data_IF_458231291559
#
_entry.id   IF_458231291559
#
_cell.length_a   1.000
_cell.length_b   1.000
_cell.length_c   1.000
_cell.angle_alpha   90.00
_cell.angle_beta   90.00
_cell.angle_gamma   90.00
#
_symmetry.space_group_name_H-M   'P 1'
#
loop_
_entity.id
_entity.type
_entity.pdbx_description
1 polymer ?
#
# COMPACT_ATOMS: atom_id res chain seq x y z
N UNK A 1 -49.81 44.83 33.42
CA UNK A 1 -48.94 44.18 32.20
C UNK A 1 -47.56 43.69 32.81
N UNK A 2 -47.48 42.73 32.78
CA UNK A 2 -45.87 42.38 33.40
C UNK A 2 -45.21 41.49 32.28
N UNK A 3 -43.84 42.70 31.86
CA UNK A 3 -42.79 42.20 31.36
C UNK A 3 -41.56 41.51 31.97
N UNK A 4 -42.05 39.82 31.17
CA UNK A 4 -41.34 38.86 31.39
C UNK A 4 -39.87 39.08 30.55
N UNK A 5 -38.40 38.64 31.33
CA UNK A 5 -36.67 38.72 30.55
C UNK A 5 -37.26 37.73 29.49
N UNK A 6 -36.57 38.01 28.96
CA UNK A 6 -36.03 36.51 27.79
C UNK A 6 -34.48 36.16 27.90
N UNK A 7 -34.61 34.70 28.14
CA UNK A 7 -32.94 34.25 28.93
C UNK A 7 -33.04 34.23 27.33
N UNK A 8 -31.34 34.92 27.02
CA UNK A 8 -30.89 34.43 25.38
C UNK A 8 -29.79 33.55 26.59
N UNK A 9 -30.34 32.02 25.57
CA UNK A 9 -28.77 30.87 25.97
C UNK A 9 -28.42 31.15 24.94
N UNK A 10 -27.05 31.82 25.22
CA UNK A 10 -25.58 31.71 24.22
C UNK A 10 -25.21 29.53 23.82
N UNK A 11 -25.90 29.26 22.88
CA UNK A 11 -25.62 27.76 22.58
C UNK A 11 -24.34 28.23 22.22
N UNK A 12 -23.07 27.72 23.01
CA UNK A 12 -21.56 27.19 22.42
C UNK A 12 -21.72 26.13 21.30
N UNK A 13 -21.44 26.25 20.03
CA UNK A 13 -20.90 25.40 18.80
C UNK A 13 -20.11 25.19 19.37
N UNK A 14 -19.97 23.26 19.89
CA UNK A 14 -18.72 22.95 19.85
C UNK A 14 -18.53 22.17 18.31
N UNK A 15 -17.10 22.79 17.93
CA UNK A 15 -16.73 22.48 16.59
C UNK A 15 -16.24 21.35 17.43
N UNK A 16 -16.83 20.05 16.50
CA UNK A 16 -16.38 18.63 16.30
C UNK A 16 -15.11 18.82 14.92
N UNK A 17 -13.93 19.23 15.27
CA UNK A 17 -12.71 18.75 14.80
C UNK A 17 -13.09 17.16 14.22
N UNK A 18 -13.49 16.73 13.46
CA UNK A 18 -12.84 15.27 13.00
C UNK A 18 -11.36 15.33 12.70
N UNK A 19 -11.26 14.05 12.86
CA UNK A 19 -9.06 14.25 12.97
C UNK A 19 -9.39 13.56 11.53
N UNK A 20 -8.42 14.78 11.34
CA UNK A 20 -8.34 14.28 9.42
C UNK A 20 -7.25 13.41 9.31
N UNK A 21 -7.78 12.34 8.27
CA UNK A 21 -7.43 11.72 7.66
C UNK A 21 -5.92 11.53 7.29
N UNK A 22 -5.24 10.90 6.66
CA UNK A 22 -3.94 10.99 6.21
C UNK A 22 -3.72 11.39 4.58
N UNK A 23 -4.90 11.06 3.98
CA UNK A 23 -5.16 11.50 2.82
C UNK A 23 -7.37 11.71 2.37
N UNK A 24 -7.64 12.03 1.43
CA UNK A 24 -8.96 11.70 1.13
C UNK A 24 -8.85 10.31 0.73
N UNK A 25 -9.47 9.34 1.41
CA UNK A 25 -9.51 8.26 0.97
C UNK A 25 -8.46 6.90 1.49
N UNK A 26 -8.25 7.35 2.72
CA UNK A 26 -7.28 7.01 3.87
C UNK A 26 -7.96 5.70 4.47
N UNK A 27 -7.94 4.72 4.72
CA UNK A 27 -8.83 3.93 5.24
C UNK A 27 -7.87 2.88 5.97
N UNK A 28 -8.30 2.36 7.15
CA UNK A 28 -8.33 1.06 8.18
C UNK A 28 -7.40 1.60 9.09
N UNK A 29 -6.81 1.13 9.89
CA UNK A 29 -5.90 1.01 10.95
C UNK A 29 -5.16 1.96 10.61
N UNK A 30 -4.31 2.40 9.48
CA UNK A 30 -3.28 3.15 9.33
C UNK A 30 -3.91 4.60 9.01
N UNK A 31 -5.24 4.94 8.99
CA UNK A 31 -5.44 5.80 8.26
C UNK A 31 -5.00 7.51 8.77
N UNK A 32 -5.53 7.48 9.82
CA UNK A 32 -4.51 8.48 10.56
C UNK A 32 -3.49 8.86 10.72
N UNK A 33 -2.37 7.83 9.78
CA UNK A 33 -1.37 8.63 10.02
C UNK A 33 -0.85 10.04 10.01
N UNK A 34 -0.03 10.81 10.13
CA UNK A 34 -0.21 12.32 10.32
C UNK A 34 1.00 12.96 9.25
N UNK A 35 2.21 11.82 9.01
CA UNK A 35 3.04 11.95 7.82
C UNK A 35 3.90 12.98 8.10
N UNK A 36 4.66 13.78 7.30
CA UNK A 36 5.34 15.16 7.46
C UNK A 36 4.56 15.76 7.78
N UNK A 37 3.51 16.14 8.01
CA UNK A 37 2.50 17.29 8.37
C UNK A 37 2.82 18.48 9.45
N UNK A 38 3.22 19.49 8.76
CA UNK A 38 3.95 20.21 10.20
C UNK A 38 5.13 20.11 9.92
N UNK A 39 5.93 19.63 9.10
CA UNK A 39 7.55 19.29 8.79
C UNK A 39 7.99 20.45 7.73
N UNK A 40 9.53 19.95 6.88
CA UNK A 40 10.06 20.43 6.12
C UNK A 40 9.08 19.76 4.59
N UNK A 41 9.20 20.41 3.45
CA UNK A 41 8.73 20.09 2.28
C UNK A 41 10.15 19.65 1.74
N UNK A 42 10.90 18.64 1.29
CA UNK A 42 12.22 18.00 0.68
C UNK A 42 11.79 17.78 -1.07
N UNK A 43 12.00 18.76 -1.51
CA UNK A 43 12.28 18.12 -3.21
C UNK A 43 13.53 17.57 -3.63
N UNK A 44 12.96 16.05 -4.18
CA UNK A 44 14.10 15.02 -4.88
C UNK A 44 14.28 15.83 -6.29
N UNK A 45 15.61 15.70 -6.06
CA UNK A 45 16.04 16.89 -7.77
C UNK A 45 16.86 15.87 -8.37
N UNK A 46 17.37 15.05 -8.42
CA UNK A 46 18.15 13.89 -9.00
C UNK A 46 17.67 12.57 -8.27
N UNK A 47 18.31 12.00 -9.27
CA UNK A 47 18.19 10.48 -9.45
C UNK A 47 19.69 9.58 -8.60
N UNK A 48 20.27 10.06 -7.88
CA UNK A 48 21.42 9.11 -7.35
C UNK A 48 21.18 8.85 -5.94
N UNK A 49 22.17 8.07 -5.38
CA UNK A 49 21.50 6.72 -4.53
C UNK A 49 21.42 7.40 -3.49
N UNK A 50 22.37 9.04 -3.67
CA UNK A 50 22.71 9.83 -2.43
C UNK A 50 23.04 11.05 -2.60
N UNK A 51 23.37 11.76 -1.12
CA UNK A 51 23.77 13.23 -0.97
C UNK A 51 22.79 13.87 -1.37
N UNK A 52 22.72 15.59 -0.85
CA UNK A 52 21.53 16.44 -1.34
C UNK A 52 20.74 16.29 -2.64
N UNK A 53 19.64 16.39 -2.61
CA UNK A 53 18.73 16.30 -3.40
C UNK A 53 18.30 15.15 -3.71
N UNK A 54 19.07 13.99 -3.00
CA UNK A 54 18.18 12.27 -2.97
C UNK A 54 17.42 12.23 -2.14
N UNK A 55 16.02 11.25 -3.01
CA UNK A 55 15.53 10.45 -2.13
C UNK A 55 16.05 9.73 -1.03
N UNK A 56 17.30 9.20 -1.02
CA UNK A 56 18.04 8.88 0.55
C UNK A 56 18.19 9.86 1.33
N UNK A 57 18.86 10.49 0.90
CA UNK A 57 18.54 12.32 2.24
C UNK A 57 17.27 12.38 2.14
N UNK A 58 16.40 12.63 1.35
CA UNK A 58 15.08 12.96 1.99
C UNK A 58 14.41 12.22 3.02
N UNK A 59 14.86 11.29 2.71
CA UNK A 59 13.40 10.12 3.82
C UNK A 59 14.51 9.75 5.02
N UNK A 60 16.01 10.83 5.29
CA UNK A 60 16.71 10.00 6.52
C UNK A 60 16.42 11.01 7.51
N UNK A 61 15.82 12.30 7.13
CA UNK A 61 15.28 12.69 8.20
C UNK A 61 14.16 12.47 8.73
N UNK A 62 13.77 13.22 10.16
CA UNK A 62 12.37 12.77 10.47
C UNK A 62 11.59 14.44 10.28
N UNK A 63 9.88 14.62 10.01
CA UNK A 63 9.43 15.49 9.82
C UNK A 63 9.40 16.27 8.45
N UNK A 64 9.43 15.47 6.59
CA UNK A 64 9.58 15.92 5.82
C UNK A 64 8.55 15.38 4.74
N UNK A 65 8.08 16.10 4.28
CA UNK A 65 7.22 16.23 2.76
C UNK A 65 8.08 15.53 1.65
N UNK A 66 8.07 14.53 1.19
CA UNK A 66 8.84 14.20 -0.20
C UNK A 66 8.34 14.56 -1.39
N UNK A 67 8.41 15.30 -2.21
CA UNK A 67 8.24 15.36 -3.12
C UNK A 67 8.75 15.07 -4.70
N UNK A 68 9.10 15.35 -5.80
CA UNK A 68 9.80 15.12 -6.70
C UNK A 68 9.80 15.85 -8.18
N UNK A 69 10.69 16.67 -8.50
CA UNK A 69 11.06 17.23 -9.41
C UNK A 69 11.97 16.70 -10.96
N UNK A 70 12.12 15.19 -10.57
CA UNK A 70 12.22 13.98 -11.39
C UNK A 70 11.94 12.90 -11.79
N UNK A 71 11.63 12.14 -12.81
CA UNK A 71 10.93 11.13 -12.78
C UNK A 71 12.09 9.86 -13.12
N UNK A 72 12.10 8.88 -13.10
CA UNK A 72 12.79 7.98 -13.49
C UNK A 72 13.87 7.03 -12.41
N UNK A 73 14.39 6.25 -12.68
CA UNK A 73 15.00 4.52 -11.82
C UNK A 73 15.67 5.29 -10.77
N UNK A 74 15.72 5.07 -9.83
CA UNK A 74 17.25 5.58 -8.90
C UNK A 74 17.50 4.18 -8.31
N UNK A 75 18.65 3.95 -8.48
CA UNK A 75 19.38 2.78 -8.39
C UNK A 75 20.24 2.75 -6.78
N UNK A 76 19.64 1.89 -6.34
CA UNK A 76 20.78 1.84 -4.65
C UNK A 76 21.08 0.77 -4.55
N UNK A 77 22.52 0.96 -3.79
CA UNK A 77 22.81 -0.47 -3.57
C UNK A 77 22.72 -1.14 -1.78
N UNK A 78 22.76 0.61 -1.10
CA UNK A 78 22.18 -0.22 0.11
C UNK A 78 20.41 -0.06 0.56
N UNK A 79 20.50 -0.71 1.88
CA UNK A 79 19.16 -0.67 2.12
C UNK A 79 18.46 0.89 2.13
N UNK A 80 17.81 1.60 1.96
CA UNK A 80 16.72 2.92 2.51
C UNK A 80 16.48 2.64 3.68
N UNK A 81 16.78 3.28 4.94
CA UNK A 81 16.36 3.67 6.17
C UNK A 81 15.12 4.43 6.43
N UNK A 82 14.35 4.27 6.40
CA UNK A 82 13.15 5.64 6.48
C UNK A 82 12.63 6.11 8.01
N UNK A 83 13.12 7.33 8.11
CA UNK A 83 12.66 8.23 9.63
C UNK A 83 11.56 8.07 9.89
N UNK A 84 10.91 8.82 11.26
CA UNK A 84 9.78 9.05 11.51
C UNK A 84 9.36 10.38 10.82
N UNK A 85 7.61 10.32 10.96
CA UNK A 85 7.30 11.26 10.52
C UNK A 85 7.49 11.57 9.01
N UNK A 86 7.18 11.02 8.06
CA UNK A 86 7.91 11.15 6.35
C UNK A 86 6.56 10.57 5.68
N UNK A 87 6.41 11.71 4.79
CA UNK A 87 5.64 11.68 3.73
C UNK A 87 5.93 11.70 2.42
N UNK A 88 5.99 10.64 1.60
CA UNK A 88 6.11 10.28 0.42
C UNK A 88 5.15 10.35 -0.89
N UNK A 89 5.39 11.46 -1.57
CA UNK A 89 4.28 11.77 -2.71
C UNK A 89 4.64 11.43 -4.12
N UNK A 90 4.86 10.07 -4.38
CA UNK A 90 5.45 9.71 -5.52
C UNK A 90 4.76 9.91 -7.14
N UNK A 91 3.58 10.42 -6.71
CA UNK A 91 2.55 10.96 -8.01
C UNK A 91 3.11 12.49 -7.98
N UNK A 92 3.34 13.24 -7.55
CA UNK A 92 4.64 14.44 -7.92
C UNK A 92 5.55 14.35 -8.53
N UNK A 93 5.88 12.96 -8.78
CA UNK A 93 7.11 12.98 -10.35
C UNK A 93 7.02 13.41 -11.29
N UNK A 94 7.66 14.21 -12.32
CA UNK A 94 7.11 13.78 -13.64
C UNK A 94 7.32 12.49 -14.63
N UNK A 95 6.80 12.30 -15.99
CA UNK A 95 6.88 11.59 -16.52
C UNK A 95 6.03 10.01 -15.96
N UNK A 96 6.72 9.21 -15.88
CA UNK A 96 6.77 7.42 -15.20
C UNK A 96 6.65 7.17 -14.22
N UNK A 97 7.15 8.84 -13.27
CA UNK A 97 7.31 8.49 -12.03
C UNK A 97 8.65 8.12 -11.61
N UNK A 98 8.53 7.41 -10.13
CA UNK A 98 9.53 6.46 -9.68
C UNK A 98 9.79 5.49 -9.41
N UNK A 99 10.91 4.66 -10.31
CA UNK A 99 11.21 3.32 -9.61
C UNK A 99 12.29 3.25 -8.48
N UNK A 100 12.53 2.71 -7.53
CA UNK A 100 14.10 2.64 -6.95
C UNK A 100 14.14 0.92 -7.09
N UNK A 101 15.37 0.96 -7.34
CA UNK A 101 16.14 -0.27 -7.71
C UNK A 101 17.40 -0.55 -7.24
N UNK A 102 17.88 -2.14 -6.83
CA UNK A 102 18.79 -2.76 -6.52
C UNK A 102 18.91 -3.37 -4.78
N UNK A 103 18.53 -2.76 -3.89
CA UNK A 103 18.06 -2.76 -2.38
C UNK A 103 16.39 -2.55 -1.67
N UNK A 104 16.33 -3.52 -0.88
CA UNK A 104 15.34 -2.96 0.03
C UNK A 104 15.05 -1.52 0.88
N UNK A 105 13.85 -1.59 1.06
CA UNK A 105 13.26 -0.52 2.12
C UNK A 105 12.92 -1.23 3.66
N UNK A 106 13.18 -0.27 4.72
CA UNK A 106 12.93 -0.36 5.95
C UNK A 106 12.80 0.97 6.41
N UNK A 107 11.30 0.59 6.90
CA UNK A 107 10.73 1.31 8.08
C UNK A 107 10.75 0.52 9.72
N UNK A 108 11.54 -0.08 9.81
CA UNK A 108 11.51 -0.70 11.09
C UNK A 108 11.96 0.84 12.03
N UNK A 109 11.82 1.27 13.10
CA UNK A 109 11.25 2.06 14.09
C UNK A 109 10.95 3.47 13.25
N UNK A 110 10.33 3.67 12.42
CA UNK A 110 9.52 4.64 11.88
C UNK A 110 8.08 4.69 12.65
N UNK A 111 7.73 5.84 12.36
CA UNK A 111 6.17 5.95 12.72
C UNK A 111 5.43 6.67 11.80
N UNK A 112 4.29 7.26 12.08
CA UNK A 112 3.73 8.23 11.27
C UNK A 112 4.11 8.28 9.70
N UNK A 113 4.28 7.03 8.73
CA UNK A 113 4.63 7.39 7.86
C UNK A 113 3.37 7.44 6.75
N UNK A 114 3.44 8.41 5.70
CA UNK A 114 2.54 7.95 4.55
C UNK A 114 3.06 7.48 3.48
N UNK A 115 3.01 6.71 2.17
CA UNK A 115 3.90 6.88 1.31
C UNK A 115 2.83 6.16 0.00
N UNK A 116 2.71 6.82 -1.13
CA UNK A 116 2.20 6.84 -2.40
C UNK A 116 2.40 6.95 -3.61
N UNK A 117 2.13 6.25 -4.52
CA UNK A 117 2.70 5.95 -6.01
C UNK A 117 3.84 5.88 -6.14
N UNK A 118 4.79 4.83 -5.39
CA UNK A 118 5.85 4.68 -5.62
C UNK A 118 6.44 3.35 -6.18
N UNK A 119 7.32 2.78 -6.81
CA UNK A 119 7.95 1.47 -6.98
C UNK A 119 8.82 1.25 -6.36
N UNK A 120 9.27 -0.06 -5.40
CA UNK A 120 9.93 -0.59 -4.60
C UNK A 120 10.73 -2.03 -5.01
N UNK A 121 11.70 -1.92 -5.89
CA UNK A 121 12.10 -3.31 -6.63
C UNK A 121 13.42 -3.57 -6.42
N UNK A 122 13.32 -4.66 -5.37
CA UNK A 122 14.65 -5.07 -4.74
C UNK A 122 15.48 -5.89 -5.77
N UNK A 123 15.22 -6.73 -6.30
CA UNK A 123 15.84 -7.46 -7.39
C UNK A 123 16.49 -8.16 -6.79
N UNK A 124 16.97 -9.40 -7.71
CA UNK A 124 18.41 -10.42 -7.81
C UNK A 124 19.91 -10.11 -6.74
N UNK A 125 20.33 -8.12 -7.21
CA UNK A 125 21.12 -7.79 -6.61
C UNK A 125 20.91 -7.73 -5.48
N UNK A 126 19.77 -7.39 -4.74
CA UNK A 126 19.43 -7.02 -3.21
C UNK A 126 20.40 -7.71 -2.06
N UNK A 127 20.36 -7.43 -0.68
CA UNK A 127 20.95 -8.17 0.36
C UNK A 127 20.07 -9.50 0.21
N UNK A 128 20.86 -10.89 0.17
CA UNK A 128 20.20 -12.32 1.17
C UNK A 128 19.58 -11.75 1.76
N UNK A 129 18.50 -13.10 2.31
CA UNK A 129 17.52 -13.02 3.65
C UNK A 129 16.91 -11.64 4.51
N UNK A 130 16.48 -10.85 3.54
CA UNK A 130 15.86 -9.25 3.86
C UNK A 130 14.85 -9.33 2.66
N UNK A 131 13.92 -8.09 2.95
CA UNK A 131 12.99 -7.76 2.24
C UNK A 131 12.92 -6.66 1.83
N UNK A 132 12.11 -6.58 0.41
CA UNK A 132 12.24 -5.55 -0.55
C UNK A 132 11.61 -4.50 0.48
N UNK A 133 10.40 -4.68 1.18
CA UNK A 133 9.95 -3.94 2.30
C UNK A 133 9.87 -4.37 3.70
N UNK A 134 10.35 -3.83 4.69
CA UNK A 134 9.85 -4.41 6.12
C UNK A 134 9.62 -3.34 7.31
N UNK A 135 8.77 -3.50 8.07
CA UNK A 135 8.32 -2.72 9.09
C UNK A 135 8.92 -3.47 10.53
N UNK A 136 10.10 -3.43 11.40
CA UNK A 136 10.29 -3.99 12.49
C UNK A 136 10.23 -2.68 13.76
N UNK A 137 9.23 -3.27 14.29
CA UNK A 137 8.58 -2.02 15.19
C UNK A 137 8.19 -0.64 14.58
N UNK A 138 7.32 0.00 15.51
CA UNK A 138 6.36 1.10 14.75
C UNK A 138 5.21 1.79 14.95
N UNK A 139 4.70 2.50 14.35
CA UNK A 139 3.25 2.55 14.56
C UNK A 139 2.64 3.82 13.61
N UNK A 140 1.22 3.71 13.12
CA UNK A 140 0.36 4.95 12.26
C UNK A 140 1.08 4.65 10.57
N UNK A 141 1.08 3.39 10.46
CA UNK A 141 1.72 4.00 8.95
C UNK A 141 0.43 3.44 7.95
N UNK A 142 0.88 4.20 6.56
CA UNK A 142 -0.55 3.89 5.38
C UNK A 142 0.54 3.76 3.92
N UNK A 143 0.32 2.61 3.19
CA UNK A 143 0.77 2.71 2.38
C UNK A 143 -0.33 2.45 1.15
N UNK A 144 0.11 3.26 0.07
CA UNK A 144 -1.65 3.13 -0.66
C UNK A 144 -0.96 3.68 -2.10
N UNK A 145 -1.59 2.55 -2.69
CA UNK A 145 -0.74 2.77 -4.61
C UNK A 145 0.73 2.40 -4.89
N UNK A 146 1.39 1.60 -3.72
CA UNK A 146 2.72 1.17 -3.82
C UNK A 146 3.00 -0.27 -4.56
N UNK A 147 3.66 -0.40 -5.35
CA UNK A 147 4.38 -1.64 -6.11
C UNK A 147 5.53 -2.24 -5.37
N UNK A 148 5.51 -3.59 -4.50
CA UNK A 148 7.07 -4.16 -4.28
C UNK A 148 7.17 -5.36 -4.86
N UNK A 149 8.24 -5.26 -5.44
CA UNK A 149 8.21 -6.80 -5.92
C UNK A 149 9.81 -7.35 -5.50
N UNK A 150 10.29 -8.25 -6.13
CA UNK A 150 11.84 -8.87 -6.02
C UNK A 150 12.16 -8.93 -4.80
N UNK A 151 11.46 -9.32 -3.69
CA UNK A 151 12.43 -9.55 -2.27
C UNK A 151 12.99 -11.19 -2.61
N UNK A 152 13.98 -10.52 -1.57
CA UNK A 152 14.90 -11.71 -1.63
C UNK A 152 14.94 -12.63 0.15
N UNK A 153 13.63 -12.32 0.40
CA UNK A 153 13.28 -12.94 1.59
C UNK A 153 11.46 -12.67 1.75
N UNK A 154 11.16 -11.69 1.82
CA UNK A 154 9.69 -11.41 2.08
C UNK A 154 9.48 -10.13 1.18
N UNK A 155 8.74 -9.69 0.20
CA UNK A 155 8.38 -9.12 -0.63
C UNK A 155 7.42 -7.64 0.62
N UNK A 156 6.60 -7.74 1.12
CA UNK A 156 6.47 -6.59 1.88
C UNK A 156 6.06 -7.32 3.36
N UNK A 157 7.35 -7.03 4.99
CA UNK A 157 6.82 -7.84 6.12
C UNK A 157 6.48 -6.88 7.10
N UNK A 158 5.68 -7.35 7.88
CA UNK A 158 5.23 -6.36 9.29
C UNK A 158 5.51 -7.74 10.63
N UNK A 159 6.31 -6.94 11.15
CA UNK A 159 6.69 -7.70 12.21
C UNK A 159 7.11 -7.28 13.41
N UNK A 160 7.04 -7.90 15.19
CA UNK A 160 7.48 -7.12 16.40
C UNK A 160 6.13 -6.09 16.92
N UNK A 161 6.67 -5.56 17.16
CA UNK A 161 5.51 -4.42 18.14
C UNK A 161 5.60 -3.21 17.28
N UNK A 162 4.59 -3.96 16.30
CA UNK A 162 3.55 -2.70 14.87
C UNK A 162 2.16 -2.60 15.05
N UNK A 163 1.62 -1.25 14.98
CA UNK A 163 0.21 -1.13 15.45
C UNK A 163 -0.03 0.10 14.37
N UNK A 164 -0.96 0.32 14.05
CA UNK A 164 -2.01 0.85 13.30
C UNK A 164 -1.17 1.05 11.76
N UNK A 165 -1.61 -0.01 11.16
CA UNK A 165 -1.05 -0.13 9.64
C UNK A 165 -1.93 -0.44 8.24
N UNK A 166 -2.10 0.53 7.26
CA UNK A 166 -3.11 0.08 6.19
C UNK A 166 -1.76 -0.05 5.41
N UNK A 167 -2.31 -1.15 4.64
CA UNK A 167 -1.15 -1.10 2.75
C UNK A 167 -2.70 -1.72 2.39
N UNK A 168 -3.01 -0.29 1.29
CA UNK A 168 -3.97 -0.15 0.37
C UNK A 168 -3.51 0.00 -1.00
N UNK A 169 -4.77 -0.39 -2.22
CA UNK A 169 -4.48 -0.43 -3.45
C UNK A 169 -2.90 -0.83 -3.73
N UNK A 170 -2.39 -1.40 -3.90
CA UNK A 170 -0.78 -2.04 -3.78
C UNK A 170 -0.69 -3.04 -4.06
N UNK A 171 0.41 -3.68 -5.00
CA UNK A 171 1.14 -4.63 -5.70
C UNK A 171 2.40 -4.92 -4.67
N UNK A 172 1.68 -6.18 -4.26
CA UNK A 172 3.17 -6.95 -3.65
C UNK A 172 3.21 -8.34 -4.60
N UNK A 173 4.38 -8.27 -5.47
CA UNK A 173 4.20 -9.12 -6.60
C UNK A 173 6.00 -9.71 -6.91
N UNK A 174 6.47 -11.16 -6.95
CA UNK A 174 7.09 -12.14 -7.26
C UNK A 174 8.14 -11.87 -6.31
N UNK A 175 8.40 -12.57 -5.06
CA UNK A 175 8.96 -12.40 -4.48
C UNK A 175 9.82 -13.56 -5.05
N UNK A 176 11.48 -13.54 -5.09
CA UNK A 176 12.16 -14.47 -5.90
C UNK A 176 11.97 -15.74 -5.29
N UNK A 177 12.38 -16.61 -6.22
CA UNK A 177 12.55 -17.99 -5.49
C UNK A 177 13.20 -18.56 -4.57
N UNK A 178 14.59 -17.78 -4.49
CA UNK A 178 15.56 -17.75 -3.13
C UNK A 178 14.57 -17.94 -1.57
N UNK A 179 13.49 -17.04 -1.85
CA UNK A 179 12.70 -17.58 -1.12
C UNK A 179 11.21 -16.79 -1.49
N UNK A 180 10.54 -17.17 -2.37
CA UNK A 180 9.39 -16.52 -2.91
C UNK A 180 8.13 -16.31 -1.66
N UNK A 181 8.07 -15.02 -1.07
CA UNK A 181 7.54 -14.64 -0.29
C UNK A 181 6.29 -13.35 -0.53
N UNK A 182 5.41 -13.21 -0.34
CA UNK A 182 4.37 -11.81 -0.73
C UNK A 182 4.83 -11.29 0.67
N UNK A 183 4.72 -11.40 1.97
CA UNK A 183 4.74 -10.88 3.16
C UNK A 183 4.38 -11.81 4.38
N UNK A 184 4.82 -11.51 5.32
CA UNK A 184 4.61 -11.98 6.87
C UNK A 184 3.87 -10.73 7.87
N UNK A 185 2.50 -10.83 8.08
CA UNK A 185 1.88 -9.84 8.80
C UNK A 185 1.77 -10.62 10.29
N UNK A 186 2.55 -10.00 10.76
CA UNK A 186 3.03 -10.49 12.37
C UNK A 186 3.06 -9.52 13.76
N UNK A 187 1.54 -9.01 14.15
CA UNK A 187 1.11 -8.20 15.05
C UNK A 187 -0.25 -8.39 15.75
N UNK A 188 -0.66 -7.74 16.70
CA UNK A 188 -1.78 -7.27 17.43
C UNK A 188 -1.73 -6.26 17.53
N UNK A 189 -1.24 -5.19 17.35
CA UNK A 189 -1.21 -3.79 16.82
C UNK A 189 -2.68 -3.36 15.94
N UNK A 190 -2.49 -4.25 15.11
CA UNK A 190 -3.52 -4.08 13.68
C UNK A 190 -2.89 -3.57 12.79
N UNK A 191 -3.05 -4.69 11.52
CA UNK A 191 -2.82 -4.27 10.13
C UNK A 191 -4.68 -4.49 9.13
N UNK A 192 -4.60 -3.42 8.81
CA UNK A 192 -5.79 -3.44 7.09
C UNK A 192 -4.83 -3.53 6.35
N UNK A 193 -5.53 -4.55 5.39
CA UNK A 193 -4.88 -5.05 4.07
C UNK A 193 -6.12 -4.76 3.01
N UNK A 194 -6.26 -3.60 1.97
CA UNK A 194 -7.00 -3.40 1.13
C UNK A 194 -7.20 -3.37 -0.38
N UNK A 195 -8.01 -4.47 -0.79
CA UNK A 195 -7.35 -4.20 -2.71
C UNK A 195 -6.39 -4.15 -3.05
N UNK A 196 -5.67 -5.06 -2.10
CA UNK A 196 -3.96 -5.09 -2.67
C UNK A 196 -4.06 -6.26 -3.79
N UNK A 197 -3.38 -6.07 -4.44
CA UNK A 197 -3.01 -7.58 -5.39
C UNK A 197 -1.83 -8.10 -4.73
N UNK A 198 -2.19 -9.49 -4.46
CA UNK A 198 -0.58 -10.37 -4.32
C UNK A 198 -0.49 -11.33 -5.40
N UNK A 199 0.80 -11.18 -6.13
CA UNK A 199 0.83 -12.15 -7.49
C UNK A 199 2.36 -12.51 -7.38
N UNK A 200 2.24 -13.91 -8.27
CA UNK A 200 3.24 -14.48 -8.77
C UNK A 200 4.32 -15.25 -7.44
N UNK A 201 3.97 -14.93 -6.08
CA UNK A 201 4.51 -15.41 -4.78
C UNK A 201 4.35 -16.87 -4.46
N UNK A 202 5.41 -18.07 -4.20
CA UNK A 202 4.91 -19.01 -4.03
C UNK A 202 4.32 -19.43 -2.66
N UNK A 203 4.49 -18.51 -1.43
CA UNK A 203 3.56 -18.85 -0.53
C UNK A 203 3.22 -17.18 0.11
N UNK A 204 3.05 -17.37 1.56
CA UNK A 204 2.96 -15.96 2.46
C UNK A 204 2.02 -14.98 1.49
N UNK A 205 0.91 -14.74 0.81
CA UNK A 205 0.20 -14.04 0.51
C UNK A 205 -1.04 -13.47 1.39
N UNK A 206 -0.94 -12.78 2.01
CA UNK A 206 -0.13 -13.08 3.11
C UNK A 206 -0.25 -14.18 4.03
N UNK A 207 0.81 -14.32 4.43
CA UNK A 207 0.97 -14.86 6.04
C UNK A 207 0.43 -14.27 7.33
N UNK A 208 -0.81 -14.46 7.91
CA UNK A 208 -0.93 -14.14 9.38
C UNK A 208 -0.75 -14.34 10.69
N UNK A 209 -0.46 -13.19 11.27
CA UNK A 209 -0.80 -13.51 12.77
C UNK A 209 -1.43 -12.16 13.33
N UNK A 210 -1.81 -12.42 14.40
CA UNK A 210 -2.36 -11.45 15.28
C UNK A 210 -4.04 -10.69 15.09
N UNK A 211 -3.93 -9.27 14.71
CA UNK A 211 -5.42 -8.82 14.49
C UNK A 211 -5.06 -8.07 13.00
N UNK A 212 -5.91 -8.65 11.99
CA UNK A 212 -5.43 -7.76 10.86
C UNK A 212 -7.15 -8.12 10.34
N UNK A 213 -7.22 -7.42 9.38
CA UNK A 213 -8.32 -6.71 8.58
C UNK A 213 -7.99 -6.86 6.76
N UNK A 214 -8.84 -7.85 6.35
CA UNK A 214 -8.11 -8.46 5.10
C UNK A 214 -9.58 -8.42 3.87
N UNK A 215 -9.51 -7.19 3.25
CA UNK A 215 -10.86 -7.49 2.25
C UNK A 215 -10.39 -6.59 1.25
N UNK A 216 -11.44 -7.14 0.40
CA UNK A 216 -11.45 -6.94 -1.04
C UNK A 216 -9.90 -7.20 -2.27
N UNK A 217 -9.42 -8.05 -1.46
CA UNK A 217 -7.76 -8.60 -2.45
C UNK A 217 -7.74 -9.44 -3.03
N UNK A 218 -7.13 -9.10 -4.18
CA UNK A 218 -6.86 -10.24 -5.57
C UNK A 218 -5.69 -10.58 -4.76
N UNK A 219 -5.81 -12.08 -5.15
CA UNK A 219 -4.44 -12.92 -4.85
C UNK A 219 -4.24 -14.21 -6.54
N UNK A 220 -3.25 -13.89 -7.01
CA UNK A 220 -2.85 -14.72 -8.19
C UNK A 220 -2.10 -15.36 -8.28
N UNK A 221 -1.77 -16.53 -8.65
CA UNK A 221 -1.14 -17.21 -9.27
C UNK A 221 0.28 -17.80 -7.71
N UNK A 222 -0.56 -17.96 -6.65
CA UNK A 222 0.76 -18.56 -5.73
C UNK A 222 1.11 -19.87 -5.76
N UNK A 223 1.98 -20.41 -5.34
CA UNK A 223 2.72 -21.95 -4.93
C UNK A 223 2.17 -22.15 -4.07
N UNK A 224 2.84 -23.30 -3.64
CA UNK A 224 2.73 -24.45 -2.55
C UNK A 224 2.10 -24.00 -1.16
N UNK A 225 2.80 -22.95 -0.95
CA UNK A 225 2.14 -21.83 0.48
C UNK A 225 0.82 -21.57 0.48
N UNK A 226 -0.13 -21.62 -0.72
CA UNK A 226 -1.42 -21.24 -0.83
C UNK A 226 -1.32 -19.39 -0.97
N UNK A 227 -2.55 -19.42 -1.38
CA UNK A 227 -3.04 -17.64 -1.34
C UNK A 227 -3.12 -16.98 -0.29
N UNK A 228 -3.42 -17.90 0.82
CA UNK A 228 -3.17 -17.25 2.09
C UNK A 228 -3.21 -17.96 2.95
N UNK A 229 -2.17 -17.95 4.09
CA UNK A 229 -1.20 -18.31 5.22
C UNK A 229 -2.13 -18.33 6.40
N UNK A 230 -3.25 -18.76 7.08
CA UNK A 230 -3.63 -18.73 8.51
C UNK A 230 -2.88 -19.82 9.46
N UNK A 231 -1.95 -19.29 10.29
CA UNK A 231 -0.98 -19.80 11.00
C UNK A 231 0.04 -20.61 10.71
N UNK A 232 0.44 -21.82 11.14
CA UNK A 232 0.99 -22.48 11.23
C UNK A 232 2.42 -21.94 12.86
N UNK A 233 1.70 -21.68 14.17
CA UNK A 233 2.28 -21.41 15.22
C UNK A 233 1.28 -21.16 16.19
N UNK A 234 1.74 -21.37 17.18
CA UNK A 234 0.90 -21.38 18.74
C UNK A 234 0.19 -19.75 19.29
N UNK A 235 0.07 -18.85 17.84
CA UNK A 235 0.03 -17.90 18.74
C UNK A 235 -1.57 -16.94 17.69
N UNK A 236 -2.37 -16.82 19.05
CA UNK A 236 -3.11 -16.29 18.65
C UNK A 236 -3.76 -15.27 17.23
N UNK A 237 -5.18 -15.30 16.63
CA UNK A 237 -5.46 -14.68 15.67
C UNK A 237 -6.45 -14.72 15.25
N UNK A 238 -6.93 -12.96 15.09
CA UNK A 238 -8.19 -12.73 15.11
C UNK A 238 -8.37 -11.73 13.53
N UNK A 239 -9.36 -12.26 12.89
CA UNK A 239 -8.97 -11.69 11.79
C UNK A 239 -10.70 -11.83 10.71
N UNK A 240 -10.62 -10.61 9.90
CA UNK A 240 -11.91 -10.42 9.08
C UNK A 240 -11.19 -10.72 7.81
N UNK A 241 -11.65 -11.99 6.96
CA UNK A 241 -11.52 -11.92 5.33
C UNK A 241 -12.93 -11.73 4.47
N UNK A 242 -12.83 -10.68 4.05
CA UNK A 242 -13.96 -10.13 3.65
C UNK A 242 -13.64 -10.11 1.86
N UNK A 243 -14.81 -10.51 0.90
CA UNK A 243 -14.98 -9.95 -0.25
C UNK A 243 -13.63 -10.27 -1.04
N UNK A 244 -12.85 -11.08 -0.90
CA UNK A 244 -11.29 -11.00 -1.78
C UNK A 244 -11.62 -12.02 -3.14
N UNK A 245 -11.14 -11.80 -3.61
CA UNK A 245 -11.06 -13.08 -5.42
C UNK A 245 -9.64 -13.65 -5.20
N UNK A 246 -9.60 -15.14 -4.75
CA UNK A 246 -8.49 -15.88 -5.39
C UNK A 246 -8.44 -16.77 -6.66
N UNK A 247 -7.13 -16.52 -7.69
CA UNK A 247 -7.33 -17.05 -8.29
C UNK A 247 -6.08 -18.03 -9.02
N UNK A 248 -6.57 -19.47 -9.30
CA UNK A 248 -5.20 -19.87 -9.52
C UNK A 248 -4.53 -19.54 -10.81
N UNK A 249 -3.56 -19.65 -10.73
CA UNK A 249 -2.33 -19.01 -12.14
C UNK A 249 -1.79 -20.36 -12.63
N UNK A 250 -0.66 -20.65 -13.51
CA UNK A 250 0.01 -22.07 -13.55
C UNK A 250 0.79 -22.06 -12.51
N UNK A 251 1.80 -21.37 -11.54
CA UNK A 251 2.24 -22.19 -10.43
C UNK A 251 1.22 -22.95 -9.21
N UNK A 252 0.15 -22.30 -9.47
CA UNK A 252 -1.06 -23.04 -8.18
C UNK A 252 -1.16 -24.21 -8.19
N UNK A 253 -0.68 -24.49 -7.04
CA UNK A 253 -0.76 -26.28 -6.80
C UNK A 253 -1.41 -26.90 -5.11
N UNK A 254 -1.41 -25.46 -4.37
CA UNK A 254 -2.28 -26.01 -3.44
C UNK A 254 -3.49 -24.66 -3.21
N UNK A 255 -5.07 -24.61 -2.43
CA UNK A 255 -5.91 -24.49 -2.27
C UNK A 255 -5.53 -22.77 -2.00
N UNK A 256 -6.70 -22.19 -2.16
CA UNK A 256 -6.47 -20.42 -1.78
C UNK A 256 -5.71 -20.38 -0.34
N UNK A 257 -6.63 -20.93 1.02
CA UNK A 257 -6.49 -20.85 1.88
C UNK A 257 -5.67 -22.32 3.03
N UNK A 258 -4.48 -21.65 3.61
CA UNK A 258 -4.05 -22.97 3.97
C UNK A 258 -3.29 -23.22 5.59
N UNK A 259 -3.37 -24.15 6.12
CA UNK A 259 -2.15 -24.21 7.39
C UNK A 259 -3.23 -23.64 8.32
N UNK A 260 -4.32 -23.11 8.66
CA UNK A 260 -5.72 -22.82 9.58
C UNK A 260 -5.52 -24.06 10.43
N UNK A 261 -5.68 -23.39 12.21
CA UNK A 261 -5.95 -24.58 13.33
C UNK A 261 -7.24 -23.40 14.20
N UNK A 262 -7.00 -23.76 15.60
CA UNK A 262 -8.12 -23.64 16.56
C UNK A 262 -7.59 -22.60 16.95
N UNK A 263 -6.61 -21.76 16.75
CA UNK A 263 -6.04 -20.46 17.44
C UNK A 263 -6.13 -19.50 16.06
N UNK A 264 -6.47 -19.87 15.31
CA UNK A 264 -7.04 -18.58 13.99
C UNK A 264 -8.13 -18.71 13.76
N UNK A 265 -8.87 -17.41 14.81
CA UNK A 265 -10.57 -17.25 14.79
C UNK A 265 -10.51 -16.25 13.20
N UNK A 266 -11.29 -16.81 12.77
CA UNK A 266 -11.97 -15.72 11.52
C UNK A 266 -13.18 -15.55 11.14
N UNK A 267 -13.55 -14.56 11.15
CA UNK A 267 -15.00 -14.31 10.47
C UNK A 267 -14.53 -14.12 8.76
N UNK A 268 -15.02 -14.76 8.07
CA UNK A 268 -15.41 -15.25 6.81
C UNK A 268 -16.70 -14.46 6.09
N UNK A 269 -16.59 -13.58 4.83
CA UNK A 269 -18.03 -13.19 4.21
C UNK A 269 -17.14 -13.08 2.27
N UNK A 270 -18.20 -13.83 1.43
CA UNK A 270 -18.29 -13.32 0.08
C UNK A 270 -16.99 -13.25 -0.19
N UNK A 271 -16.12 -14.90 0.10
CA UNK A 271 -14.61 -14.83 -0.86
C UNK A 271 -14.67 -15.54 -2.42
N UNK A 272 -14.16 -15.70 -2.97
CA UNK A 272 -14.52 -15.94 -4.27
C UNK A 272 -13.40 -16.75 -4.57
N UNK A 273 -13.31 -18.03 -5.24
CA UNK A 273 -11.74 -19.06 -5.51
C UNK A 273 -12.42 -19.54 -6.96
N UNK A 274 -11.44 -19.15 -7.93
CA UNK A 274 -11.61 -19.64 -9.66
C UNK A 274 -10.22 -20.45 -8.92
N UNK A 275 -10.45 -21.77 -9.61
CA UNK A 275 -9.21 -22.88 -9.56
C UNK A 275 -9.15 -23.57 -10.64
N UNK A 276 -9.65 -23.41 -11.50
CA UNK A 276 -9.71 -24.32 -12.97
C UNK A 276 -8.59 -23.78 -14.20
N UNK A 277 -7.92 -22.21 -14.04
CA UNK A 277 -7.08 -21.86 -14.89
C UNK A 277 -7.70 -22.10 -16.04
N UNK A 278 -8.96 -22.05 -16.68
CA UNK A 278 -9.16 -22.26 -18.05
C UNK A 278 -8.96 -21.05 -18.73
N UNK A 279 -8.87 -19.66 -18.40
CA UNK A 279 -8.90 -18.71 -18.86
C UNK A 279 -10.24 -17.81 -18.82
N UNK A 280 -11.08 -18.14 -18.05
CA UNK A 280 -12.62 -17.36 -17.76
C UNK A 280 -12.77 -16.87 -16.67
N UNK A 281 -13.07 -15.81 -16.05
CA UNK A 281 -13.09 -15.70 -15.02
C UNK A 281 -14.80 -16.36 -14.35
N UNK A 282 -14.50 -17.64 -14.19
CA UNK A 282 -16.14 -17.77 -13.50
C UNK A 282 -15.90 -18.50 -12.14
N UNK A 283 -15.04 -18.41 -11.25
CA UNK A 283 -14.83 -18.77 -9.81
C UNK A 283 -16.32 -18.21 -8.99
N UNK A 284 -16.28 -18.96 -8.06
CA UNK A 284 -17.42 -19.28 -7.33
C UNK A 284 -17.25 -19.37 -5.65
N UNK A 285 -18.14 -18.58 -5.25
CA UNK A 285 -17.97 -18.04 -3.70
C UNK A 285 -17.23 -19.26 -2.85
N UNK A 286 -16.23 -19.07 -2.08
CA UNK A 286 -16.32 -20.13 -0.85
C UNK A 286 -17.17 -20.47 -0.01
N UNK A 287 -17.96 -21.19 0.10
CA UNK A 287 -19.06 -21.41 1.22
C UNK A 287 -17.90 -21.52 2.87
N UNK A 288 -18.73 -21.42 4.31
CA UNK A 288 -18.29 -20.69 5.47
C UNK A 288 -18.65 -22.26 6.02
N UNK A 289 -17.26 -22.96 5.80
CA UNK A 289 -16.55 -23.96 6.10
C UNK A 289 -15.15 -24.09 6.36
N UNK A 290 -14.64 -24.55 7.58
CA UNK A 290 -13.41 -24.51 7.95
C UNK A 290 -12.33 -25.09 7.32
N UNK A 291 -13.04 -25.93 6.64
CA UNK A 291 -12.11 -27.05 5.31
C UNK A 291 -11.78 -26.04 3.76
N UNK A 292 -13.00 -24.78 3.72
CA UNK A 292 -12.50 -24.09 2.69
C UNK A 292 -11.81 -23.19 3.10
N UNK A 293 -11.28 -22.68 4.26
CA UNK A 293 -10.89 -21.72 4.79
C UNK A 293 -9.10 -22.41 5.94
N UNK A 294 -8.95 -23.62 4.81
CA UNK A 294 -7.62 -24.09 5.25
C UNK A 294 -7.62 -24.80 6.65
N UNK A 295 -8.94 -24.90 7.72
CA UNK A 295 -8.61 -25.63 8.75
C UNK A 295 -8.78 -24.34 10.01
N UNK A 296 -9.17 -23.36 9.86
CA UNK A 296 -9.46 -22.23 10.63
C UNK A 296 -10.73 -22.37 11.84
N UNK A 297 -10.39 -21.88 12.45
CA UNK A 297 -12.09 -21.39 13.82
C UNK A 297 -12.65 -20.56 12.88
N UNK A 298 -14.01 -20.62 12.46
CA UNK A 298 -14.39 -19.47 11.82
C UNK A 298 -15.55 -19.15 13.18
N UNK A 299 -15.53 -17.76 13.22
CA UNK A 299 -16.70 -17.23 13.97
C UNK A 299 -18.00 -16.50 13.46
N UNK A 300 -18.89 -16.68 14.09
CA UNK A 300 -19.74 -15.78 13.51
C UNK A 300 -19.85 -14.18 13.70
N UNK A 301 -19.27 -13.89 14.59
CA UNK A 301 -19.48 -12.30 14.54
C UNK A 301 -18.43 -11.78 14.24
N UNK A 302 -18.50 -10.68 13.24
CA UNK A 302 -17.51 -9.73 12.21
C UNK A 302 -16.53 -8.89 13.52
N UNK A 303 -15.49 -8.99 13.74
CA UNK A 303 -14.49 -8.20 14.36
C UNK A 303 -14.68 -6.86 13.91
N UNK A 304 -14.86 -5.62 15.20
CA UNK A 304 -14.98 -4.18 14.76
C UNK A 304 -14.23 -3.44 14.88
N UNK A 305 -13.62 -4.04 13.85
CA UNK A 305 -12.34 -3.12 13.12
C UNK A 305 -12.45 -1.70 12.18
N UNK A 306 -11.15 -1.21 12.53
CA UNK A 306 -11.32 0.57 10.95
C UNK A 306 -11.36 -0.72 9.57
N UNK A 307 -12.37 -0.47 8.86
CA UNK A 307 -13.03 -1.20 7.89
C UNK A 307 -13.10 -0.19 6.33
N UNK A 308 -12.47 -1.14 5.53
CA UNK A 308 -13.12 -0.03 3.98
C UNK A 308 -14.68 0.96 4.12
N UNK A 309 -15.05 1.80 3.91
CA UNK A 309 -16.53 2.45 3.78
C UNK A 309 -17.09 1.82 2.89
N UNK A 310 -16.90 0.95 2.06
CA UNK A 310 -17.34 0.37 0.90
C UNK A 310 -17.27 -0.97 0.61
N UNK A 311 -17.77 -2.49 1.12
CA UNK A 311 -17.35 -3.78 1.06
C UNK A 311 -17.87 -3.97 -0.92
N UNK A 312 -16.79 -3.81 -1.88
CA UNK A 312 -16.59 -4.20 -2.84
C UNK A 312 -17.64 -5.90 -3.12
N UNK A 313 -18.04 -6.12 -4.28
CA UNK A 313 -18.41 -7.89 -4.61
C UNK A 313 -16.78 -8.05 -5.36
N UNK A 314 -16.57 -9.21 -4.93
CA UNK A 314 -15.19 -10.02 -5.43
C UNK A 314 -15.29 -9.30 -6.86
N UNK A 315 -16.09 -9.60 -7.47
CA UNK A 315 -15.69 -9.28 -9.26
C UNK A 315 -15.54 -8.07 -9.11
N UNK A 316 -16.13 -6.69 -8.68
CA UNK A 316 -15.83 -5.23 -8.73
C UNK A 316 -14.65 -5.05 -7.88
N UNK A 317 -13.89 -6.19 -7.38
CA UNK A 317 -12.09 -5.89 -6.66
C UNK A 317 -11.78 -6.40 -7.21
N UNK A 318 -11.62 -7.49 -8.10
CA UNK A 318 -10.90 -8.03 -9.28
C UNK A 318 -11.15 -6.56 -10.39
N UNK A 319 -12.03 -5.86 -11.00
CA UNK A 319 -11.98 -4.93 -11.69
C UNK A 319 -11.29 -3.34 -11.11
N UNK A 320 -11.41 -3.25 -9.87
CA UNK A 320 -10.96 -2.39 -8.79
C UNK A 320 -9.01 -2.42 -8.64
N UNK A 321 -8.86 -3.74 -8.40
CA UNK A 321 -7.94 -3.79 -8.54
C UNK A 321 -6.71 -3.95 -9.33
N UNK A 322 -7.29 -4.82 -10.40
CA UNK A 322 -6.38 -4.50 -12.33
C UNK A 322 -6.49 -3.14 -12.16
N UNK A 323 -7.36 -2.04 -12.21
CA UNK A 323 -7.40 -0.76 -12.42
C UNK A 323 -6.38 0.04 -11.90
N UNK A 324 -6.35 -0.07 -10.88
CA UNK A 324 -6.13 0.71 -9.80
C UNK A 324 -4.48 0.68 -8.87
N UNK A 325 -4.39 -0.67 -8.36
CA UNK A 325 -3.41 -1.41 -7.34
C UNK A 325 -2.26 -0.79 -8.42
N UNK A 326 -1.23 -0.64 -6.89
CA UNK A 326 -0.12 -0.33 -7.22
C UNK A 326 0.25 1.40 -7.74
N UNK A 327 1.66 1.71 -8.14
CA UNK A 327 1.85 2.74 -8.67
C UNK A 327 1.27 3.21 -10.19
N UNK A 328 0.04 3.59 -10.11
CA UNK A 328 -1.22 3.56 -10.82
C UNK A 328 -1.85 4.87 -11.47
N UNK A 329 -0.96 5.87 -11.25
CA UNK A 329 -0.77 6.98 -11.58
C UNK A 329 -0.17 7.00 -12.55
N UNK A 330 0.55 6.32 -13.34
CA UNK A 330 1.44 5.93 -14.80
C UNK A 330 1.54 4.33 -14.52
N UNK A 331 1.64 3.07 -14.82
CA UNK A 331 2.14 2.01 -14.91
C UNK A 331 3.06 1.57 -16.12
N UNK A 332 4.10 1.40 -15.35
CA UNK A 332 5.57 1.17 -15.63
C UNK A 332 5.16 -0.49 -16.39
N UNK A 333 6.36 -0.94 -17.59
CA UNK A 333 6.53 -2.30 -17.57
C UNK A 333 6.13 -3.51 -17.02
N UNK A 334 6.61 -3.28 -15.93
CA UNK A 334 6.54 -4.58 -15.10
C UNK A 334 4.90 -4.79 -14.44
N UNK A 335 4.37 -3.55 -13.64
CA UNK A 335 3.17 -3.63 -13.11
C UNK A 335 2.25 -3.97 -14.38
N UNK A 336 2.32 -3.21 -15.37
CA UNK A 336 1.69 -3.35 -16.94
C UNK A 336 1.41 -5.13 -17.17
N UNK A 337 2.84 -5.68 -17.05
CA UNK A 337 2.77 -7.18 -17.40
C UNK A 337 2.21 -8.29 -16.19
N UNK A 338 1.76 -7.50 -14.85
CA UNK A 338 1.44 -7.99 -13.60
C UNK A 338 0.23 -7.95 -13.93
N UNK A 339 -0.78 -6.75 -14.36
CA UNK A 339 -2.12 -6.74 -14.41
C UNK A 339 -2.54 -7.71 -15.39
N UNK A 340 -1.71 -8.03 -16.95
CA UNK A 340 -2.40 -8.80 -17.89
C UNK A 340 -2.38 -10.36 -17.74
N UNK A 341 -1.42 -10.32 -16.76
CA UNK A 341 -0.87 -12.03 -16.16
C UNK A 341 -2.49 -12.35 -15.29
N UNK A 342 -2.99 -11.54 -14.20
CA UNK A 342 -4.36 -11.46 -13.73
C UNK A 342 -5.77 -11.80 -14.70
N UNK A 343 -5.43 -11.07 -15.97
CA UNK A 343 -6.49 -10.68 -17.04
C UNK A 343 -6.75 -12.18 -17.61
N UNK A 344 -5.54 -12.51 -17.53
CA UNK A 344 -5.74 -13.90 -18.27
C UNK A 344 -6.25 -15.12 -17.37
N UNK A 345 -6.79 -14.68 -16.27
CA UNK A 345 -7.49 -15.93 -15.50
C UNK A 345 -6.91 -17.35 -16.03
N UNK A 346 -5.48 -17.10 -15.36
CA UNK A 346 -5.03 -18.08 -14.73
C UNK A 346 -4.01 -19.12 -15.76
N UNK A 347 -4.02 -18.56 -17.28
CA UNK A 347 -3.28 -18.74 -18.30
C UNK A 347 -1.85 -18.30 -18.24
N UNK A 348 -1.46 -17.38 -17.43
CA UNK A 348 -0.16 -16.83 -17.21
C UNK A 348 0.52 -16.41 -15.93
N UNK A 349 1.86 -16.07 -16.14
CA UNK A 349 2.35 -15.51 -14.71
C UNK A 349 3.09 -16.89 -14.24
N UNK A 350 4.37 -16.71 -13.38
CA UNK A 350 5.34 -17.37 -13.31
C UNK A 350 6.20 -16.94 -11.87
N UNK A 351 6.42 -17.92 -10.96
CA UNK A 351 7.05 -17.76 -10.02
C UNK A 351 8.93 -17.87 -10.52
N UNK A 352 9.63 -16.28 -10.34
CA UNK A 352 10.81 -15.94 -10.93
C UNK A 352 11.68 -16.39 -9.98
N UNK A 353 13.06 -16.43 -10.99
CA UNK A 353 13.91 -16.43 -9.93
C UNK A 353 15.07 -15.49 -10.05
N UNK A 354 14.86 -14.48 -11.26
CA UNK A 354 15.62 -13.21 -12.10
C UNK A 354 14.53 -12.29 -12.54
N UNK A 355 14.33 -10.79 -11.97
CA UNK A 355 13.80 -10.23 -12.57
C UNK A 355 13.99 -9.53 -14.26
N UNK A 356 15.27 -9.95 -14.39
CA UNK A 356 15.67 -10.69 -16.11
C UNK A 356 14.26 -11.07 -16.87
N UNK A 357 13.61 -11.89 -16.08
CA UNK A 357 12.29 -12.78 -17.28
C UNK A 357 11.26 -11.69 -16.95
N UNK A 358 10.86 -10.54 -16.57
CA UNK A 358 10.61 -9.51 -16.78
C UNK A 358 11.07 -7.73 -16.98
N UNK A 359 12.14 -7.64 -17.68
CA UNK A 359 13.10 -6.73 -18.23
C UNK A 359 13.83 -6.00 -17.55
N UNK A 360 13.92 -6.88 -15.84
CA UNK A 360 14.26 -5.70 -15.05
C UNK A 360 13.73 -4.73 -14.72
N UNK A 361 14.20 -3.29 -13.81
CA UNK A 361 13.33 -2.56 -13.49
C UNK A 361 13.00 -1.36 -14.73
N UNK A 362 13.26 -1.59 -15.56
CA UNK A 362 13.10 -1.13 -17.01
C UNK A 362 13.50 0.23 -17.32
N UNK A 363 13.15 0.95 -18.45
CA UNK A 363 13.60 2.40 -18.28
C UNK A 363 12.04 2.84 -18.20
N UNK A 364 12.23 4.39 -17.72
CA UNK A 364 11.19 5.19 -17.23
C UNK A 364 11.71 6.18 -18.12
N UNK A 365 10.45 6.60 -19.00
CA UNK A 365 10.39 8.90 -19.28
C UNK A 365 10.56 8.99 -17.82
N UNK A 366 11.85 10.25 -18.07
CA UNK A 366 11.62 10.95 -16.94
C UNK A 366 10.86 12.20 -17.25
N UNK A 367 10.13 12.05 -17.85
CA UNK A 367 9.57 13.73 -18.32
C UNK A 367 10.50 14.56 -18.36
N UNK A 368 9.37 16.06 -18.15
CA UNK A 368 10.35 17.49 -18.00
C UNK A 368 10.43 17.64 -16.59
N UNK A 369 11.53 18.25 -15.84
CA UNK A 369 11.61 18.97 -14.49
C UNK A 369 10.51 20.01 -14.48
N UNK A 370 9.36 20.25 -13.67
CA UNK A 370 8.68 21.45 -13.49
C UNK A 370 9.23 22.73 -12.87
N UNK A 371 9.17 23.66 -13.63
CA UNK A 371 9.60 25.12 -12.96
C UNK A 371 8.73 24.97 -11.23
N UNK A 372 9.11 25.38 -10.67
CA UNK A 372 9.00 25.92 -9.33
C UNK A 372 10.19 26.98 -8.82
N UNK A 373 9.25 28.22 -8.84
CA UNK A 373 10.52 29.30 -9.24
C UNK A 373 10.60 30.35 -7.40
N UNK A 374 9.82 29.10 -6.33
CA UNK A 374 10.53 29.80 -5.05
C UNK A 374 10.67 28.54 -4.34
N UNK A 375 10.79 27.27 -4.89
CA UNK A 375 11.19 25.90 -4.71
C UNK A 375 10.48 25.26 -3.30
N UNK A 376 9.28 25.94 -3.31
CA UNK A 376 8.10 24.71 -1.59
C UNK A 376 7.56 23.82 -2.00
N UNK A 377 7.89 22.98 -3.08
CA UNK A 377 7.57 21.62 -3.77
C UNK A 377 6.08 21.90 -4.59
N UNK A 378 6.00 23.12 -4.68
CA UNK A 378 4.39 22.75 -5.86
C UNK A 378 5.00 23.48 -7.18
N UNK A 379 4.84 23.46 -8.66
CA UNK A 379 4.88 23.98 -9.43
C UNK A 379 4.23 25.02 -9.46
N UNK A 380 4.66 26.25 -10.59
CA UNK A 380 3.99 27.40 -10.78
C UNK A 380 2.74 27.32 -11.33
N UNK A 381 2.76 26.45 -12.52
CA UNK A 381 1.59 26.12 -13.05
C UNK A 381 0.67 25.32 -12.29
N UNK A 382 0.62 24.52 -11.50
CA UNK A 382 -0.03 24.48 -10.33
C UNK A 382 -0.32 25.18 -9.48
N UNK A 383 0.70 26.22 -8.78
CA UNK A 383 0.05 27.08 -8.04
C UNK A 383 -0.80 28.03 -8.51
N UNK A 384 -0.72 28.40 -9.55
CA UNK A 384 -1.76 29.20 -10.83
C UNK A 384 -3.05 28.18 -11.03
N UNK A 385 -3.25 26.96 -11.05
CA UNK A 385 -4.46 26.21 -11.04
C UNK A 385 -5.21 26.42 -9.56
N UNK A 386 -3.97 26.75 -8.47
CA UNK A 386 -4.69 26.19 -6.94
C UNK A 386 -4.98 28.07 -6.33
N UNK A 387 -4.58 28.90 -7.46
CA UNK A 387 -4.82 30.05 -6.62
C UNK A 387 -3.47 30.80 -5.81
N UNK A 388 -2.84 30.13 -5.51
CA UNK A 388 -1.34 30.65 -4.79
C UNK A 388 -0.14 31.37 -5.46
N UNK A 389 0.66 31.91 -5.00
CA UNK A 389 1.56 32.92 -5.56
C UNK A 389 3.10 32.02 -6.00
N UNK A 390 3.03 31.71 -7.00
CA UNK A 390 4.26 30.97 -7.44
C UNK A 390 5.87 31.82 -7.02
N UNK A 391 5.70 33.00 -6.71
CA UNK A 391 7.24 33.64 -5.75
C UNK A 391 7.04 33.53 -4.14
N UNK A 392 6.24 32.94 -3.57
CA UNK A 392 5.67 33.07 -2.22
C UNK A 392 5.41 31.40 -1.66
N UNK A 393 6.37 31.50 -0.97
CA UNK A 393 6.63 29.74 -0.46
C UNK A 393 5.92 29.46 0.50
N UNK A 394 4.17 29.34 0.16
CA UNK A 394 2.94 29.25 0.87
C UNK A 394 2.44 27.84 0.47
N UNK A 395 3.14 26.67 -0.05
CA UNK A 395 2.44 25.32 0.44
C UNK A 395 1.97 24.45 1.73
N UNK A 396 2.83 24.97 2.67
CA UNK A 396 2.40 24.67 3.63
C UNK A 396 1.31 25.12 4.26
N UNK A 397 0.88 26.08 4.00
CA UNK A 397 -0.02 26.85 4.48
C UNK A 397 -1.55 25.95 4.20
N UNK A 398 -2.48 26.00 4.99
CA UNK A 398 -3.54 25.38 5.16
C UNK A 398 -4.76 26.15 4.48
N UNK A 399 -5.39 25.41 3.41
CA UNK A 399 -6.60 25.36 2.85
C UNK A 399 -8.04 25.04 4.07
N UNK A 400 -8.99 25.11 3.10
CA UNK A 400 -10.18 25.13 4.06
C UNK A 400 -11.00 24.00 4.33
N UNK A 401 -10.27 22.55 3.90
CA UNK A 401 -10.02 21.31 3.69
C UNK A 401 -9.38 20.83 5.88
N UNK A 402 -8.15 21.74 5.66
CA UNK A 402 -7.55 21.42 6.50
C UNK A 402 -6.33 20.73 6.03
N UNK A 403 -5.91 20.62 4.89
CA UNK A 403 -4.51 20.09 4.43
C UNK A 403 -3.80 21.28 4.29
N UNK A 404 -2.95 20.95 3.95
CA UNK A 404 -1.60 22.10 3.48
C UNK A 404 -1.99 22.10 1.95
N UNK A 405 -1.87 23.57 0.86
CA UNK A 405 -1.83 23.46 0.30
C UNK A 405 -0.84 22.39 -1.01
N UNK A 406 0.22 21.90 -0.82
CA UNK A 406 0.94 20.80 -1.38
C UNK A 406 0.10 19.69 -1.20
N UNK A 407 -0.60 19.15 0.35
CA UNK A 407 -1.68 17.79 -0.19
C UNK A 407 -2.03 18.01 -0.84
N UNK A 408 -3.07 19.50 -0.99
CA UNK A 408 -4.53 19.24 -2.06
C UNK A 408 -3.90 19.09 -3.36
N UNK A 409 -2.51 20.08 -3.61
CA UNK A 409 -2.23 19.63 -4.97
C UNK A 409 -1.65 18.62 -5.47
N UNK A 410 -1.26 17.62 -4.54
CA UNK A 410 -0.79 16.35 -4.81
C UNK A 410 -1.97 15.23 -4.91
N UNK A 411 -2.99 15.18 -4.27
CA UNK A 411 -3.81 14.60 -3.87
C UNK A 411 -5.01 14.92 -5.54
N UNK A 412 -4.48 16.52 -5.83
CA UNK A 412 -5.16 16.72 -6.94
C UNK A 412 -4.57 15.46 -8.42
N UNK A 413 -3.71 15.14 -8.44
CA UNK A 413 -3.07 14.33 -9.31
C UNK A 413 -3.68 13.17 -9.54
N UNK A 414 -4.32 12.55 -8.85
CA UNK A 414 -4.97 11.21 -8.47
C UNK A 414 -6.24 11.36 -8.59
N UNK A 415 -7.29 9.91 -8.73
CA UNK A 415 -8.43 9.78 -8.35
C UNK A 415 -8.93 10.64 -7.16
N UNK A 416 -9.65 11.44 -6.44
CA UNK A 416 -10.29 12.12 -5.69
C UNK A 416 -11.24 10.68 -4.99
N UNK A 417 -12.16 9.65 -5.64
CA UNK A 417 -12.35 8.80 -5.31
C UNK A 417 -12.44 7.42 -5.94
N UNK A 418 -11.94 6.77 -6.01
CA UNK A 418 -11.82 5.14 -6.89
C UNK A 418 -13.20 4.68 -6.70
N UNK A 419 -14.07 4.75 -7.65
CA UNK A 419 -15.14 4.18 -8.09
C UNK A 419 -14.95 2.99 -8.81
#
# INVERSE_FOLDING_TARGET
MRLTPSLISCLSLLHFTSALVAFPGAEGFGANAVGGRQGEVYVVSNLNDSGEGSLRDAVSQPGRIVVFSVGGVIEITDRIVVSKQVTILGQTAPGDGITVYGNGWSFSNADDAIVRYIRIRMGKGGSSGKDAMGIADGKNMIFDHVSVSWGRDETFSINGDVSNVTIQNSIIAQGLETHSCGGLIQTDGGVSLFRNLYIDNKTRNPKVKGVNEFTNNVIYNWGGGGGYIAGGSDGESNVNVIGNYFISGPDTSVTAFTRGNENFHAYVETNYYDSDKDGTLNGSELGVDSTNYGGMDLVTEKYDYPAVASVLSPDDALTYVTKYAGASKVRDSVDTQLVAQVESYGKDGALISDEADMGGAGDLDKGTTPIDTDGDGIPDDAEAELGTDPNTADSMELDTSGYTFLEVWANSLVPSSYA
#
